data_IF_322615032621
#
_entry.id   IF_322615032621
#
_cell.length_a   1.000
_cell.length_b   1.000
_cell.length_c   1.000
_cell.angle_alpha   90.00
_cell.angle_beta   90.00
_cell.angle_gamma   90.00
#
_symmetry.space_group_name_H-M   'P 1'
#
loop_
_entity.id
_entity.type
_entity.pdbx_description
1 polymer ?
#
# COMPACT_ATOMS: atom_id res chain seq x y z
N UNK A 1 9.45 -6.46 -18.09
CA UNK A 1 9.10 -7.68 -16.29
C UNK A 1 7.54 -8.33 -16.68
N UNK A 2 7.53 -9.60 -17.30
CA UNK A 2 6.72 -10.64 -17.02
C UNK A 2 5.87 -10.24 -15.54
N UNK A 3 4.64 -10.08 -15.65
CA UNK A 3 3.61 -10.17 -14.48
C UNK A 3 3.83 -11.31 -13.78
N UNK A 4 4.72 -11.24 -12.36
CA UNK A 4 4.69 -12.60 -11.68
C UNK A 4 3.55 -12.91 -11.15
N UNK A 5 2.83 -14.19 -11.69
CA UNK A 5 1.73 -14.69 -11.28
C UNK A 5 1.71 -16.02 -10.05
N UNK A 6 0.72 -15.49 -9.18
CA UNK A 6 1.00 -16.53 -8.33
C UNK A 6 -0.23 -17.06 -8.24
N UNK A 7 -0.42 -18.64 -7.44
CA UNK A 7 -1.47 -19.46 -7.40
C UNK A 7 -1.68 -20.30 -6.36
N UNK A 8 -2.41 -20.36 -5.42
CA UNK A 8 -2.52 -20.62 -4.32
C UNK A 8 -3.15 -21.72 -3.95
N UNK A 9 -4.30 -22.32 -5.12
CA UNK A 9 -5.36 -23.31 -5.05
C UNK A 9 -4.22 -24.58 -4.23
N UNK A 10 -2.98 -25.49 -4.44
CA UNK A 10 -2.31 -26.35 -4.24
C UNK A 10 -1.15 -26.38 -3.02
N UNK A 11 -1.24 -24.90 -2.79
CA UNK A 11 -0.59 -24.12 -1.52
C UNK A 11 -0.47 -25.13 0.00
N UNK A 12 0.08 -25.47 0.58
CA UNK A 12 0.14 -26.10 1.83
C UNK A 12 0.61 -25.38 3.07
N UNK A 13 0.35 -25.59 4.18
CA UNK A 13 1.02 -24.68 5.61
C UNK A 13 1.88 -25.97 6.10
N UNK A 14 3.34 -25.88 6.20
CA UNK A 14 4.25 -26.70 6.40
C UNK A 14 4.49 -26.64 7.31
N UNK A 15 5.16 -25.54 8.41
CA UNK A 15 4.90 -25.13 9.49
C UNK A 15 4.23 -23.39 9.99
N UNK A 16 4.03 -23.51 11.11
CA UNK A 16 3.27 -22.52 11.76
C UNK A 16 4.31 -22.01 13.35
N UNK A 17 5.01 -20.89 13.69
CA UNK A 17 5.32 -20.72 14.91
C UNK A 17 4.84 -19.13 15.06
N UNK A 18 4.69 -19.14 16.66
CA UNK A 18 4.63 -17.76 17.14
C UNK A 18 5.40 -17.05 17.72
N UNK A 19 5.65 -15.70 17.98
CA UNK A 19 6.56 -15.39 18.82
C UNK A 19 6.05 -13.73 19.76
N UNK A 20 6.00 -13.41 20.88
CA UNK A 20 5.61 -12.20 21.40
C UNK A 20 6.36 -11.15 21.03
N UNK A 21 6.21 -10.05 19.81
CA UNK A 21 6.65 -8.72 19.93
C UNK A 21 6.77 -7.76 20.78
N UNK A 22 7.33 -7.04 21.98
CA UNK A 22 7.66 -5.88 22.60
C UNK A 22 7.81 -4.78 21.97
N UNK A 23 7.84 -3.48 22.08
CA UNK A 23 8.09 -2.31 21.94
C UNK A 23 9.42 -2.53 22.91
N UNK A 24 10.63 -1.66 22.34
CA UNK A 24 12.09 -1.39 22.87
C UNK A 24 11.99 0.03 23.99
N UNK A 25 11.47 1.02 23.45
CA UNK A 25 11.36 2.60 24.25
C UNK A 25 9.88 1.76 25.60
N UNK A 26 9.01 1.04 25.32
CA UNK A 26 8.33 0.79 26.61
C UNK A 26 8.82 -0.08 27.05
N UNK A 27 10.01 -0.67 27.04
CA UNK A 27 10.21 -1.99 28.08
C UNK A 27 9.97 -3.29 27.81
N UNK A 28 8.95 -3.45 26.89
CA UNK A 28 8.10 -4.39 26.59
C UNK A 28 8.89 -5.45 25.99
N UNK A 29 9.06 -6.80 26.40
CA UNK A 29 10.03 -7.89 26.02
C UNK A 29 9.89 -8.37 24.58
N UNK A 30 11.05 -9.28 24.00
CA UNK A 30 10.67 -10.35 22.93
C UNK A 30 10.67 -11.72 23.83
N UNK A 31 9.56 -12.45 23.63
CA UNK A 31 9.10 -13.86 23.84
C UNK A 31 9.34 -14.77 22.46
N UNK A 32 10.51 -15.35 22.62
CA UNK A 32 10.53 -16.01 21.36
C UNK A 32 10.25 -17.85 21.61
N UNK A 33 10.10 -18.39 20.85
CA UNK A 33 9.63 -19.87 20.96
C UNK A 33 10.46 -20.65 20.52
N UNK A 34 10.48 -21.86 20.51
CA UNK A 34 11.46 -23.35 20.25
C UNK A 34 10.46 -24.19 19.71
N UNK A 35 9.26 -24.27 19.27
CA UNK A 35 8.43 -25.05 18.97
C UNK A 35 7.42 -24.63 18.20
N UNK A 36 7.31 -25.39 16.97
CA UNK A 36 6.06 -25.32 15.77
C UNK A 36 4.77 -25.79 16.49
N UNK A 37 3.37 -25.05 16.39
CA UNK A 37 2.21 -25.34 16.23
C UNK A 37 1.93 -27.16 15.60
N UNK A 38 0.77 -27.74 16.28
CA UNK A 38 0.55 -28.67 15.92
C UNK A 38 -0.57 -28.40 15.09
N UNK A 39 -0.26 -28.45 13.13
CA UNK A 39 -1.48 -27.80 12.57
C UNK A 39 -2.17 -29.06 11.65
N UNK A 40 -3.48 -28.80 12.07
CA UNK A 40 -4.68 -29.71 11.78
C UNK A 40 -5.25 -28.79 10.28
N UNK A 41 -6.32 -29.49 9.42
CA UNK A 41 -6.88 -28.81 8.49
C UNK A 41 -7.48 -27.68 8.52
N UNK A 42 -8.33 -27.35 9.56
CA UNK A 42 -9.45 -26.25 10.46
C UNK A 42 -8.59 -25.23 10.28
N UNK A 43 -7.31 -25.49 11.33
CA UNK A 43 -6.03 -24.20 11.46
C UNK A 43 -5.49 -23.77 10.14
N UNK A 44 -5.13 -25.06 8.98
CA UNK A 44 -4.65 -24.52 7.96
C UNK A 44 -5.18 -24.21 6.85
N UNK A 45 -6.34 -23.95 6.50
CA UNK A 45 -7.56 -23.65 6.30
C UNK A 45 -7.60 -21.99 6.16
N UNK A 46 -7.67 -21.70 7.33
CA UNK A 46 -7.92 -20.90 8.48
C UNK A 46 -6.58 -19.36 7.84
N UNK A 47 -5.71 -19.99 8.05
CA UNK A 47 -4.15 -19.90 7.34
C UNK A 47 -4.16 -19.61 5.52
N UNK A 48 -4.07 -20.33 5.16
CA UNK A 48 -4.55 -20.11 3.56
C UNK A 48 -5.73 -19.59 3.54
N UNK A 49 -6.43 -19.18 3.77
CA UNK A 49 -7.86 -18.57 3.39
C UNK A 49 -7.97 -17.04 3.67
N UNK A 50 -7.06 -16.92 4.88
CA UNK A 50 -7.05 -15.31 5.78
C UNK A 50 -5.60 -14.77 5.29
N UNK A 51 -4.64 -15.54 5.80
CA UNK A 51 -2.84 -14.70 5.49
C UNK A 51 -2.87 -14.68 4.13
N UNK A 52 -2.47 -15.89 3.45
CA UNK A 52 -1.59 -16.38 2.60
C UNK A 52 -2.64 -15.75 1.48
N UNK A 53 -4.14 -16.03 1.43
CA UNK A 53 -5.23 -15.28 0.10
C UNK A 53 -5.19 -13.96 0.52
N UNK A 54 -5.10 -13.05 1.65
CA UNK A 54 -5.39 -11.93 1.65
C UNK A 54 -4.19 -10.97 1.38
N UNK A 55 -2.65 -11.56 1.17
CA UNK A 55 -1.55 -11.01 1.00
C UNK A 55 -1.64 -11.17 -0.09
N UNK A 56 -1.76 -12.07 -1.59
CA UNK A 56 -1.34 -12.50 -2.70
C UNK A 56 -2.65 -11.45 -3.39
N UNK A 57 -3.83 -11.83 -2.48
CA UNK A 57 -5.16 -10.66 -3.55
C UNK A 57 -5.16 -9.43 -3.46
N UNK A 58 -4.23 -8.57 -2.29
CA UNK A 58 -3.46 -6.78 -2.01
C UNK A 58 -2.88 -6.50 -3.23
N UNK A 59 -2.14 -7.35 -4.03
CA UNK A 59 -1.50 -7.28 -5.12
C UNK A 59 -0.25 -6.23 -4.91
N UNK A 60 0.10 -6.07 -3.56
CA UNK A 60 1.11 -5.13 -3.49
C UNK A 60 2.76 -5.21 -3.35
N UNK A 61 3.48 -5.46 -4.21
CA UNK A 61 4.54 -5.70 -4.70
C UNK A 61 5.79 -4.64 -3.91
N UNK A 62 6.62 -5.55 -3.69
CA UNK A 62 7.86 -4.70 -3.36
C UNK A 62 9.51 -5.40 -3.80
N UNK A 63 10.06 -4.72 -4.28
CA UNK A 63 11.74 -4.93 -3.94
C UNK A 63 12.53 -4.78 -2.85
N UNK A 64 13.16 -5.72 -2.70
CA UNK A 64 14.08 -5.98 -1.70
C UNK A 64 15.18 -4.98 -1.99
N UNK A 65 15.41 -5.03 -3.17
CA UNK A 65 16.81 -4.47 -4.01
C UNK A 65 17.55 -2.82 -3.32
N UNK A 66 17.94 -2.55 -2.85
CA UNK A 66 18.96 -1.52 -2.38
C UNK A 66 20.05 -1.60 -3.39
N UNK A 67 20.66 -0.22 -3.51
CA UNK A 67 21.89 0.17 -4.27
C UNK A 67 22.80 -0.59 -3.85
N UNK A 68 22.99 -1.19 -2.15
CA UNK A 68 23.89 -1.90 -1.67
C UNK A 68 23.45 -2.77 -1.36
N UNK A 69 24.24 -3.99 -1.48
CA UNK A 69 24.17 -5.57 -1.31
C UNK A 69 22.90 -6.19 -0.85
N UNK A 70 22.38 -7.12 -1.23
CA UNK A 70 21.34 -7.75 -0.79
C UNK A 70 21.58 -8.43 0.44
N UNK A 71 22.40 -9.01 0.33
CA UNK A 71 23.42 -9.14 2.02
C UNK A 71 22.95 -8.42 3.09
N UNK A 72 22.71 -7.15 2.79
CA UNK A 72 22.24 -6.51 3.98
C UNK A 72 20.93 -6.07 4.88
N UNK A 73 20.04 -6.75 3.66
CA UNK A 73 18.73 -7.01 3.96
C UNK A 73 18.71 -8.17 5.02
N UNK A 74 18.53 -7.77 6.54
CA UNK A 74 18.42 -9.13 7.39
C UNK A 74 17.19 -10.40 7.39
N UNK A 75 15.91 -9.65 6.70
CA UNK A 75 14.80 -10.41 5.93
C UNK A 75 15.01 -11.81 5.10
N UNK A 76 15.66 -10.47 3.67
CA UNK A 76 15.89 -11.60 2.58
C UNK A 76 17.08 -12.35 2.95
N UNK A 77 18.30 -11.87 3.56
CA UNK A 77 19.55 -12.91 4.32
C UNK A 77 19.34 -14.01 5.08
N UNK A 78 17.84 -14.33 5.87
CA UNK A 78 17.74 -15.24 6.78
C UNK A 78 17.10 -16.20 6.07
N UNK A 79 15.94 -15.61 5.09
CA UNK A 79 15.13 -16.27 4.26
C UNK A 79 15.84 -16.90 3.19
N UNK A 80 17.11 -16.73 2.63
CA UNK A 80 17.91 -17.54 1.52
C UNK A 80 18.75 -18.54 2.04
N UNK A 81 19.36 -18.01 3.42
CA UNK A 81 19.94 -18.94 4.21
C UNK A 81 18.94 -20.37 4.68
N UNK A 82 17.48 -20.07 5.06
CA UNK A 82 16.75 -21.42 5.25
C UNK A 82 16.27 -21.48 3.82
N UNK A 83 16.01 -21.04 2.65
CA UNK A 83 16.09 -21.63 1.40
C UNK A 83 16.97 -22.90 1.18
N UNK A 84 18.02 -22.27 1.20
CA UNK A 84 19.85 -23.01 1.10
C UNK A 84 19.97 -24.06 1.95
N UNK A 85 18.85 -23.98 2.98
CA UNK A 85 18.80 -25.39 4.10
C UNK A 85 20.22 -25.42 5.17
N UNK A 86 20.83 -23.76 5.17
CA UNK A 86 21.15 -23.62 6.46
C UNK A 86 21.14 -23.28 7.69
N UNK A 87 20.10 -23.15 7.78
CA UNK A 87 19.42 -22.82 9.06
C UNK A 87 17.96 -23.86 9.24
N UNK A 88 17.65 -24.45 10.00
CA UNK A 88 16.26 -24.55 10.38
C UNK A 88 15.47 -23.70 10.37
N UNK A 89 14.20 -23.71 10.05
CA UNK A 89 12.89 -23.06 10.50
C UNK A 89 12.94 -22.15 11.47
N UNK A 90 13.01 -23.60 12.68
CA UNK A 90 13.40 -22.60 14.21
C UNK A 90 14.13 -21.72 14.19
N UNK A 91 15.17 -21.47 13.67
CA UNK A 91 16.27 -20.57 13.83
C UNK A 91 15.89 -19.50 12.59
N UNK A 92 15.12 -19.40 11.57
CA UNK A 92 14.68 -18.36 10.47
C UNK A 92 13.95 -17.65 11.81
N UNK A 93 12.84 -18.01 11.91
CA UNK A 93 12.03 -17.62 13.10
C UNK A 93 12.19 -16.25 14.19
N UNK A 94 13.31 -17.15 14.77
CA UNK A 94 13.92 -16.18 16.10
C UNK A 94 14.70 -15.34 15.12
N UNK A 95 15.57 -15.65 14.54
CA UNK A 95 16.47 -14.46 13.59
C UNK A 95 14.96 -13.26 13.08
N UNK A 96 14.06 -13.60 12.74
CA UNK A 96 13.36 -12.59 11.72
C UNK A 96 12.48 -12.05 13.26
N UNK A 97 12.32 -12.76 14.49
CA UNK A 97 11.79 -11.94 15.42
C UNK A 97 12.50 -11.22 16.18
N UNK A 98 13.56 -11.23 16.54
CA UNK A 98 14.95 -10.76 17.01
C UNK A 98 15.08 -9.28 15.89
N UNK A 99 15.28 -9.49 14.77
CA UNK A 99 15.33 -8.67 13.90
C UNK A 99 13.95 -7.46 14.13
N UNK A 100 12.88 -7.96 13.87
CA UNK A 100 12.07 -7.24 13.96
C UNK A 100 11.77 -6.39 15.38
N UNK A 101 12.03 -7.22 16.45
CA UNK A 101 11.90 -6.52 17.69
C UNK A 101 13.02 -5.18 17.85
N UNK A 102 14.31 -5.35 17.30
CA UNK A 102 15.49 -4.52 16.96
C UNK A 102 14.57 -2.93 16.54
N UNK A 103 13.78 -3.49 15.45
CA UNK A 103 13.18 -2.04 14.66
C UNK A 103 11.88 -1.95 15.32
N UNK A 104 11.46 -2.27 16.57
CA UNK A 104 10.49 -1.56 17.33
C UNK A 104 10.63 -1.23 18.61
N UNK A 105 11.05 0.67 18.20
CA UNK A 105 11.54 1.39 18.65
C UNK A 105 10.68 2.57 19.01
N UNK A 106 9.55 3.05 18.49
CA UNK A 106 8.58 4.10 18.44
C UNK A 106 7.22 4.12 19.13
N UNK A 107 6.86 4.99 20.01
CA UNK A 107 5.82 4.64 20.85
C UNK A 107 4.58 4.11 20.27
N UNK A 108 4.25 4.59 19.23
CA UNK A 108 2.87 4.20 18.37
C UNK A 108 3.17 2.67 17.15
N UNK A 109 4.10 1.83 17.77
CA UNK A 109 4.56 0.29 17.48
C UNK A 109 3.76 -0.22 18.78
N UNK A 110 2.76 -0.85 18.48
CA UNK A 110 2.15 -2.03 19.65
C UNK A 110 2.69 -3.11 19.82
N UNK A 111 2.55 -3.53 21.20
CA UNK A 111 3.16 -4.72 21.01
C UNK A 111 2.30 -6.04 20.28
N UNK A 112 2.75 -7.32 20.07
CA UNK A 112 2.15 -7.83 19.32
C UNK A 112 2.28 -9.31 18.93
N UNK A 113 1.31 -10.42 18.22
CA UNK A 113 2.04 -11.64 18.09
C UNK A 113 2.33 -11.46 16.65
N UNK A 114 3.67 -12.42 16.45
CA UNK A 114 4.51 -12.77 15.48
C UNK A 114 3.78 -13.74 14.75
N UNK A 115 3.48 -14.31 13.52
CA UNK A 115 3.56 -15.74 12.79
C UNK A 115 4.25 -15.56 12.14
N UNK A 116 5.47 -16.82 11.74
CA UNK A 116 6.05 -17.32 10.66
C UNK A 116 5.15 -18.47 10.56
N UNK A 117 5.50 -18.44 8.97
CA UNK A 117 4.35 -19.45 8.63
C UNK A 117 5.46 -20.32 7.01
N UNK A 118 5.77 -21.09 7.46
CA UNK A 118 6.24 -22.23 5.74
C UNK A 118 5.21 -22.56 4.71
N UNK A 119 4.99 -21.92 4.01
CA UNK A 119 4.30 -22.36 2.75
C UNK A 119 5.17 -23.27 1.42
N UNK A 120 4.15 -24.41 1.37
CA UNK A 120 4.84 -25.12 0.46
C UNK A 120 3.97 -25.43 -0.88
N UNK A 121 3.95 -25.86 -2.18
CA UNK A 121 3.51 -25.92 -3.38
C UNK A 121 2.85 -24.46 -3.90
N UNK A 122 3.23 -23.74 -3.10
CA UNK A 122 2.89 -22.25 -3.96
C UNK A 122 3.15 -22.03 -5.55
N UNK A 123 2.35 -21.73 -6.40
CA UNK A 123 2.83 -22.01 -7.83
C UNK A 123 3.15 -20.38 -8.24
N UNK A 124 4.20 -20.29 -8.30
CA UNK A 124 5.05 -19.17 -9.10
C UNK A 124 4.93 -18.74 -10.33
N UNK A 125 4.74 -18.16 -11.60
CA UNK A 125 5.06 -18.25 -12.86
C UNK A 125 5.07 -19.96 -13.44
N UNK A 126 4.26 -20.86 -12.94
CA UNK A 126 4.25 -22.03 -13.51
C UNK A 126 4.91 -22.99 -12.67
N UNK A 127 5.77 -22.55 -11.65
CA UNK A 127 6.55 -23.24 -10.76
C UNK A 127 6.33 -23.52 -9.48
N UNK A 128 6.06 -24.49 -8.59
CA UNK A 128 5.87 -24.75 -7.57
C UNK A 128 7.37 -24.63 -6.30
N UNK A 129 7.11 -23.38 -5.61
CA UNK A 129 7.87 -23.31 -4.51
C UNK A 129 7.64 -22.84 -3.04
N UNK A 130 8.46 -23.45 -2.06
CA UNK A 130 8.07 -22.57 -0.76
C UNK A 130 7.89 -21.28 -0.54
N UNK A 131 6.98 -20.70 0.45
CA UNK A 131 7.44 -19.32 0.61
C UNK A 131 7.47 -19.40 2.16
N UNK A 132 8.14 -18.18 3.28
CA UNK A 132 7.69 -17.51 4.28
C UNK A 132 6.35 -16.32 4.09
N UNK A 133 5.79 -16.67 5.11
CA UNK A 133 4.95 -15.55 5.55
C UNK A 133 4.99 -15.03 6.94
N UNK A 134 5.26 -13.97 6.92
CA UNK A 134 5.78 -12.71 8.14
C UNK A 134 4.34 -12.20 8.72
N UNK A 135 3.49 -12.64 9.63
CA UNK A 135 2.43 -11.66 9.61
C UNK A 135 2.41 -11.24 11.04
N UNK A 136 2.65 -9.76 11.53
CA UNK A 136 2.21 -9.57 12.92
C UNK A 136 1.17 -8.72 13.16
N UNK A 137 0.23 -9.39 14.17
CA UNK A 137 -1.43 -8.92 14.74
C UNK A 137 -1.05 -7.96 15.53
N UNK A 138 -1.03 -6.99 16.15
CA UNK A 138 -1.01 -5.65 16.91
C UNK A 138 -2.50 -5.83 17.67
N UNK A 139 -3.52 -5.75 16.79
CA UNK A 139 -4.94 -5.80 17.13
C UNK A 139 -6.00 -7.27 17.21
N UNK A 140 -6.36 -7.29 18.38
CA UNK A 140 -7.65 -8.60 18.98
C UNK A 140 -8.54 -8.09 18.71
N UNK A 141 -9.68 -8.82 18.11
CA UNK A 141 -10.96 -8.46 17.63
C UNK A 141 -11.62 -9.18 18.67
N UNK A 142 -12.55 -7.87 19.18
CA UNK A 142 -13.56 -9.04 19.92
C UNK A 142 -14.63 -9.16 19.31
N UNK A 143 -15.06 -10.53 19.95
CA UNK A 143 -16.64 -11.32 18.79
C UNK A 143 -17.64 -11.68 19.83
N UNK A 144 -18.53 -11.90 19.81
CA UNK A 144 -19.78 -12.78 20.67
C UNK A 144 -19.97 -13.74 20.30
N UNK A 145 -20.00 -14.98 20.99
CA UNK A 145 -20.48 -16.17 21.10
C UNK A 145 -21.25 -16.93 22.08
N UNK A 146 -22.47 -17.23 21.29
CA UNK A 146 -23.42 -17.74 21.38
C UNK A 146 -23.27 -19.14 22.17
N UNK A 147 -23.15 -19.34 23.57
CA UNK A 147 -22.97 -21.05 23.87
C UNK A 147 -24.14 -21.51 24.32
N UNK A 148 -24.52 -22.52 24.20
CA UNK A 148 -25.84 -23.25 24.80
C UNK A 148 -25.14 -24.64 25.34
N UNK A 149 -25.80 -24.79 26.65
CA UNK A 149 -26.00 -25.60 27.11
C UNK A 149 -27.05 -26.27 28.12
N UNK A 150 -27.99 -26.90 27.01
CA UNK A 150 -29.05 -27.45 26.70
C UNK A 150 -30.15 -26.75 27.32
N UNK A 151 -30.03 -25.75 28.96
CA UNK A 151 -31.49 -24.98 29.36
C UNK A 151 -30.80 -23.76 29.25
N UNK A 152 -29.77 -23.06 29.05
CA UNK A 152 -29.62 -21.97 28.77
C UNK A 152 -28.79 -21.53 28.07
N UNK A 153 -29.43 -20.24 27.42
CA UNK A 153 -28.01 -19.59 26.47
C UNK A 153 -27.66 -18.62 26.77
N UNK A 154 -25.93 -18.65 26.77
CA UNK A 154 -25.11 -17.88 27.07
C UNK A 154 -24.54 -16.74 26.02
N UNK A 155 -24.38 -15.56 26.46
CA UNK A 155 -23.19 -14.66 25.45
C UNK A 155 -22.29 -14.70 25.69
N UNK A 156 -21.17 -15.22 25.28
CA UNK A 156 -19.55 -14.83 25.80
C UNK A 156 -18.88 -14.12 24.58
N UNK A 157 -17.70 -13.29 25.50
CA UNK A 157 -16.82 -12.30 24.23
C UNK A 157 -15.69 -13.00 24.63
N UNK A 158 -15.70 -13.40 23.56
CA UNK A 158 -13.90 -13.69 23.27
C UNK A 158 -13.16 -12.46 22.61
N UNK A 159 -11.39 -12.97 22.62
CA UNK A 159 -10.98 -11.87 22.16
C UNK A 159 -9.71 -12.57 21.44
N UNK A 160 -9.43 -12.43 20.09
CA UNK A 160 -8.35 -13.11 19.08
C UNK A 160 -8.36 -12.20 17.89
N UNK A 161 -7.30 -12.99 17.34
CA UNK A 161 -6.57 -12.68 16.15
C UNK A 161 -7.90 -13.32 14.74
N UNK A 162 -7.99 -11.95 13.92
CA UNK A 162 -8.41 -12.09 12.89
C UNK A 162 -7.93 -12.50 11.72
N UNK A 163 -7.24 -13.70 10.78
CA UNK A 163 -6.74 -13.72 9.48
C UNK A 163 -7.16 -13.04 8.57
N UNK A 164 -7.94 -12.53 8.20
CA UNK A 164 -8.68 -11.69 7.17
C UNK A 164 -8.11 -10.78 7.41
N UNK A 165 -7.88 -9.62 8.35
CA UNK A 165 -7.63 -8.46 8.83
C UNK A 165 -6.20 -8.22 8.66
N UNK A 166 -5.10 -8.41 8.19
CA UNK A 166 -3.46 -8.35 8.79
C UNK A 166 -3.41 -7.42 8.41
N UNK A 167 -2.73 -6.86 10.00
CA UNK A 167 -2.01 -5.68 10.59
C UNK A 167 -0.90 -5.16 9.29
N UNK A 168 0.30 -6.21 9.75
CA UNK A 168 1.22 -6.14 8.97
C UNK A 168 1.32 -7.55 8.12
N UNK A 169 1.96 -7.28 7.22
CA UNK A 169 2.34 -8.91 6.61
C UNK A 169 3.45 -8.79 5.13
N UNK A 170 3.78 -9.82 5.53
CA UNK A 170 4.87 -10.33 4.46
C UNK A 170 4.89 -11.91 3.71
N UNK A 171 5.15 -11.69 2.33
CA UNK A 171 5.58 -12.86 1.64
C UNK A 171 6.42 -12.93 1.05
N UNK A 172 7.48 -13.64 1.40
CA UNK A 172 8.62 -13.98 0.69
C UNK A 172 8.73 -15.33 0.09
N UNK A 173 8.91 -15.35 -1.26
CA UNK A 173 9.00 -16.48 -2.57
C UNK A 173 10.44 -17.10 -2.61
N UNK A 174 10.69 -18.34 -2.85
CA UNK A 174 11.58 -18.78 -2.74
C UNK A 174 12.30 -18.37 -4.24
N UNK A 175 13.17 -17.80 -4.22
CA UNK A 175 14.18 -17.30 -5.38
C UNK A 175 13.67 -16.32 -6.17
N UNK A 176 12.72 -15.69 -5.47
CA UNK A 176 12.27 -13.94 -5.93
C UNK A 176 12.67 -12.93 -5.32
N UNK A 177 13.54 -11.56 -6.10
CA UNK A 177 13.72 -10.86 -5.43
C UNK A 177 12.19 -9.56 -5.08
N UNK A 178 11.13 -9.95 -5.41
CA UNK A 178 9.94 -9.37 -5.19
C UNK A 178 8.82 -9.93 -4.23
N UNK A 179 8.89 -9.01 -3.22
CA UNK A 179 7.72 -10.24 -2.40
C UNK A 179 6.41 -9.22 -2.53
N UNK A 180 5.90 -9.61 -1.45
CA UNK A 180 4.35 -8.90 -0.99
C UNK A 180 4.02 -8.37 0.11
N UNK A 181 3.79 -6.97 0.42
CA UNK A 181 3.62 -6.47 1.97
C UNK A 181 2.54 -6.18 2.20
N UNK A 182 1.62 -5.53 2.85
CA UNK A 182 0.84 -5.28 3.71
C UNK A 182 1.13 -4.75 4.79
N UNK A 183 0.58 -3.26 4.74
CA UNK A 183 0.73 -2.50 6.58
C UNK A 183 -0.32 -1.40 5.95
N UNK A 184 -1.69 -2.15 6.94
CA UNK A 184 -2.53 -1.22 7.18
C UNK A 184 -2.72 -0.10 8.57
N UNK A 185 -1.82 -0.04 9.15
CA UNK A 185 -1.64 1.17 9.83
C UNK A 185 0.11 2.06 9.68
N UNK A 186 0.34 2.04 8.47
CA UNK A 186 1.50 2.60 8.02
C UNK A 186 1.46 4.21 8.28
N UNK A 187 0.08 4.80 8.31
CA UNK A 187 -0.29 6.20 8.80
C UNK A 187 0.19 6.39 10.32
N UNK A 188 0.49 5.60 10.77
CA UNK A 188 0.98 5.84 12.24
C UNK A 188 2.54 6.08 12.53
N UNK A 189 3.27 4.80 11.68
CA UNK A 189 4.40 4.16 11.59
C UNK A 189 5.22 3.76 10.56
N UNK A 190 6.24 3.56 9.81
CA UNK A 190 6.90 3.47 8.32
C UNK A 190 7.54 1.79 8.77
N UNK A 191 7.98 1.62 9.97
CA UNK A 191 8.66 1.02 10.24
C UNK A 191 8.82 -0.57 9.80
N UNK A 192 7.73 -1.17 9.75
CA UNK A 192 7.46 -2.39 8.45
C UNK A 192 7.89 -2.52 7.52
N UNK A 193 7.76 -1.11 6.95
CA UNK A 193 7.92 -1.69 5.05
C UNK A 193 9.78 -0.52 5.11
N UNK A 194 9.91 0.06 5.71
CA UNK A 194 11.07 0.86 5.67
C UNK A 194 12.51 0.28 6.64
N UNK A 195 11.95 -0.10 7.98
CA UNK A 195 13.09 -0.28 8.73
C UNK A 195 13.11 -2.24 8.89
N UNK A 196 12.19 -2.96 9.05
CA UNK A 196 12.44 -4.51 8.63
C UNK A 196 12.49 -5.00 7.69
N UNK A 197 11.24 -4.58 6.98
CA UNK A 197 11.62 -4.91 5.66
C UNK A 197 12.59 -4.33 4.69
N UNK A 198 12.26 -2.88 4.60
CA UNK A 198 13.47 -2.32 4.18
C UNK A 198 13.70 -2.35 2.57
N UNK A 199 12.03 -2.11 1.92
CA UNK A 199 11.87 -2.35 0.61
C UNK A 199 11.20 -1.68 0.33
N UNK A 200 11.31 -1.29 -1.46
CA UNK A 200 10.71 -0.39 -1.96
C UNK A 200 9.53 -1.01 -2.99
N UNK A 201 8.20 0.27 -3.23
CA UNK A 201 7.09 -0.61 -3.80
C UNK A 201 7.32 -0.40 -5.26
N UNK A 202 7.03 -1.68 -5.69
CA UNK A 202 6.84 -1.49 -6.99
C UNK A 202 5.54 -1.27 -7.54
N UNK A 203 5.05 -0.17 -8.22
CA UNK A 203 3.67 0.17 -8.62
C UNK A 203 3.31 -0.52 -9.14
N UNK A 204 2.37 -0.73 -9.42
CA UNK A 204 0.87 -1.26 -9.92
C UNK A 204 0.05 -0.14 -11.14
N UNK A 205 -0.60 -0.37 -11.91
CA UNK A 205 -1.26 0.32 -12.29
C UNK A 205 -1.93 1.38 -11.72
N UNK A 206 -2.98 0.84 -10.82
CA UNK A 206 -3.67 1.75 -10.20
C UNK A 206 -2.79 3.01 -9.14
N UNK A 207 -1.76 1.95 -8.53
CA UNK A 207 -0.84 2.90 -7.87
C UNK A 207 -0.05 3.89 -8.55
N UNK A 208 0.17 4.09 -10.07
CA UNK A 208 0.83 4.87 -11.15
C UNK A 208 -0.30 5.76 -11.30
N UNK A 209 -1.55 5.35 -11.52
CA UNK A 209 -2.70 6.21 -11.70
C UNK A 209 -3.13 6.98 -10.47
N UNK A 210 -2.84 7.08 -9.13
CA UNK A 210 -2.63 7.62 -8.34
C UNK A 210 -1.72 8.74 -8.07
N UNK A 211 -0.44 8.34 -8.07
CA UNK A 211 0.81 8.67 -8.11
C UNK A 211 0.48 10.14 -9.39
N UNK A 212 0.61 9.81 -10.17
CA UNK A 212 0.33 10.84 -11.23
C UNK A 212 -1.05 12.07 -11.13
N UNK A 213 -2.26 11.40 -10.87
CA UNK A 213 -3.16 12.37 -10.26
C UNK A 213 -2.73 13.42 -9.41
N UNK A 214 -2.05 12.97 -8.36
CA UNK A 214 -1.10 13.60 -7.30
C UNK A 214 -0.53 14.24 -7.70
N UNK A 215 0.47 14.12 -8.77
CA UNK A 215 1.18 15.07 -9.29
C UNK A 215 0.48 16.38 -9.92
N UNK A 216 -0.09 15.60 -10.83
CA UNK A 216 -0.90 16.57 -11.44
C UNK A 216 -1.67 17.76 -10.40
N UNK A 217 -2.47 17.17 -9.37
CA UNK A 217 -3.04 18.10 -8.46
C UNK A 217 -2.29 18.99 -8.02
N UNK A 218 -0.59 18.61 -7.68
CA UNK A 218 -0.28 19.62 -6.87
C UNK A 218 0.88 20.38 -7.70
N UNK A 219 0.41 20.04 -9.01
CA UNK A 219 1.32 21.00 -10.26
C UNK A 219 0.10 21.82 -10.29
N UNK A 220 -1.00 21.80 -10.48
CA UNK A 220 -2.38 22.23 -10.57
C UNK A 220 -3.08 23.51 -9.41
N UNK A 221 -2.33 23.27 -8.14
CA UNK A 221 -2.24 24.32 -7.24
C UNK A 221 -1.37 25.17 -7.37
N UNK A 222 -0.08 24.80 -7.87
CA UNK A 222 1.04 26.10 -7.99
C UNK A 222 0.57 26.83 -9.30
N UNK A 223 -0.79 26.29 -9.55
CA UNK A 223 -0.84 27.86 -10.80
C UNK A 223 -1.64 28.52 -10.17
N UNK A 224 -0.99 29.92 -10.29
CA UNK A 224 -1.83 31.00 -9.68
C UNK A 224 -3.04 31.70 -10.44
N UNK A 225 -3.21 31.66 -11.45
CA UNK A 225 -4.25 32.39 -12.57
C UNK A 225 -5.23 30.83 -12.41
N UNK A 226 -6.44 31.68 -12.17
CA UNK A 226 -7.89 30.42 -11.79
C UNK A 226 -8.17 29.87 -13.22
N UNK A 227 -8.21 30.85 -14.62
CA UNK A 227 -8.17 30.15 -15.64
C UNK A 227 -7.34 29.71 -16.56
N UNK A 228 -5.94 30.17 -16.38
CA UNK A 228 -4.83 28.85 -16.49
C UNK A 228 -5.21 27.22 -15.53
N UNK A 229 -5.23 27.75 -14.29
CA UNK A 229 -5.51 26.59 -13.80
C UNK A 229 -6.67 25.56 -14.20
N UNK A 230 -7.74 25.91 -14.68
CA UNK A 230 -8.74 25.37 -15.77
C UNK A 230 -8.45 25.01 -16.44
N UNK A 231 -7.54 25.25 -17.60
CA UNK A 231 -7.53 25.42 -18.74
C UNK A 231 -6.13 24.16 -18.85
N UNK A 232 -5.14 24.11 -18.03
CA UNK A 232 -4.04 22.97 -17.69
C UNK A 232 -5.40 21.38 -17.38
N UNK A 233 -6.42 21.62 -16.47
CA UNK A 233 -7.12 20.52 -16.37
C UNK A 233 -7.77 19.96 -17.87
N UNK A 234 -8.33 21.09 -18.76
CA UNK A 234 -9.17 20.57 -19.58
C UNK A 234 -7.54 20.19 -20.79
N UNK A 235 -6.60 20.74 -20.38
CA UNK A 235 -5.65 20.04 -21.61
C UNK A 235 -5.15 18.55 -21.27
N UNK A 236 -5.15 18.35 -19.99
CA UNK A 236 -4.98 16.91 -19.72
C UNK A 236 -6.22 16.08 -19.69
N UNK A 237 -7.03 16.41 -19.16
CA UNK A 237 -8.44 15.66 -20.10
C UNK A 237 -8.47 15.25 -21.42
N UNK A 238 -8.18 16.32 -22.21
CA UNK A 238 -8.38 16.38 -23.54
C UNK A 238 -7.14 15.54 -24.30
N UNK A 239 -5.96 15.19 -23.75
CA UNK A 239 -4.77 14.21 -23.74
C UNK A 239 -5.25 12.67 -23.49
N UNK A 240 -6.00 12.51 -22.20
CA UNK A 240 -6.76 11.53 -21.50
C UNK A 240 -7.59 10.96 -22.71
N UNK A 241 -8.58 11.53 -23.54
CA UNK A 241 -9.74 11.77 -24.11
C UNK A 241 -8.91 11.10 -25.13
N UNK A 242 -7.62 11.10 -26.29
CA UNK A 242 -7.29 11.05 -27.11
C UNK A 242 -6.60 9.52 -27.13
N UNK A 243 -6.32 9.11 -25.95
CA UNK A 243 -4.79 8.08 -25.87
C UNK A 243 -5.58 7.10 -24.93
N UNK A 244 -4.93 5.30 -25.17
CA UNK A 244 -5.53 4.70 -24.23
C UNK A 244 -4.65 4.37 -23.13
N UNK A 245 -3.19 5.33 -23.58
CA UNK A 245 -2.38 5.03 -22.16
C UNK A 245 -1.83 6.42 -22.67
N UNK A 246 -1.09 7.09 -21.52
CA UNK A 246 0.00 7.78 -21.23
C UNK A 246 1.46 7.66 -20.98
N UNK A 247 2.62 8.37 -21.70
CA UNK A 247 3.77 8.32 -20.69
C UNK A 247 3.60 9.78 -19.86
N UNK A 248 4.78 9.65 -19.05
CA UNK A 248 5.62 10.76 -18.09
C UNK A 248 5.61 11.82 -18.87
N UNK A 249 6.25 11.58 -20.50
CA UNK A 249 6.98 13.21 -21.16
C UNK A 249 5.47 13.85 -21.41
N UNK A 250 4.47 12.91 -22.28
CA UNK A 250 3.58 13.76 -22.42
C UNK A 250 2.28 14.54 -21.59
N UNK A 251 2.52 14.47 -20.40
CA UNK A 251 1.94 14.85 -19.09
C UNK A 251 2.92 15.87 -19.09
N UNK A 252 4.35 16.19 -18.95
CA UNK A 252 5.63 16.98 -18.97
C UNK A 252 5.33 18.13 -19.78
N UNK A 253 5.38 17.68 -21.05
CA UNK A 253 4.98 18.83 -22.09
C UNK A 253 4.01 19.73 -21.83
N UNK A 254 2.58 19.05 -21.76
CA UNK A 254 1.20 19.81 -20.67
C UNK A 254 1.82 20.77 -20.28
N UNK A 255 2.48 20.21 -18.85
CA UNK A 255 2.62 20.92 -17.63
C UNK A 255 3.69 22.01 -18.04
N UNK A 256 4.51 22.40 -18.91
CA UNK A 256 5.46 23.18 -19.05
C UNK A 256 4.93 24.46 -20.24
N UNK A 257 3.64 24.03 -20.28
CA UNK A 257 2.92 25.20 -20.60
C UNK A 257 2.25 26.38 -19.57
N UNK A 258 2.34 26.05 -18.19
CA UNK A 258 1.59 26.35 -17.33
C UNK A 258 2.55 26.87 -16.01
N UNK A 259 3.46 25.84 -15.50
CA UNK A 259 4.67 25.82 -14.79
C UNK A 259 5.76 25.84 -15.17
N UNK A 260 7.07 25.70 -14.54
CA UNK A 260 8.59 25.60 -14.51
C UNK A 260 9.02 24.76 -15.70
N UNK A 261 9.59 24.48 -16.00
CA UNK A 261 9.91 23.35 -16.64
C UNK A 261 10.08 22.20 -15.94
N UNK A 262 10.87 22.05 -14.93
CA UNK A 262 11.39 21.12 -13.57
C UNK A 262 10.23 20.69 -12.89
N UNK A 263 9.32 21.56 -12.71
CA UNK A 263 8.23 20.98 -11.52
C UNK A 263 7.59 19.82 -11.59
N UNK A 264 7.37 19.42 -12.90
CA UNK A 264 7.41 17.99 -13.09
C UNK A 264 8.09 17.07 -12.38
N UNK A 265 9.19 16.82 -13.10
CA UNK A 265 10.03 16.18 -12.25
C UNK A 265 10.38 15.83 -10.87
N UNK A 266 10.25 17.49 -10.75
CA UNK A 266 10.98 17.47 -9.08
C UNK A 266 9.34 17.06 -7.68
N UNK A 267 8.09 17.34 -8.46
CA UNK A 267 7.49 17.04 -7.75
C UNK A 267 6.96 15.52 -7.61
N UNK A 268 7.25 15.08 -8.71
CA UNK A 268 7.36 13.28 -9.23
C UNK A 268 8.23 12.91 -8.16
N UNK A 269 9.07 12.96 -8.57
CA UNK A 269 10.97 12.88 -7.49
C UNK A 269 10.28 12.59 -6.14
N UNK A 270 9.24 13.86 -5.42
CA UNK A 270 9.90 14.07 -4.12
C UNK A 270 8.14 13.17 -3.59
N UNK A 271 7.48 13.20 -4.46
CA UNK A 271 6.27 11.74 -4.13
C UNK A 271 7.00 10.78 -3.91
N UNK A 272 7.39 10.14 -4.76
CA UNK A 272 8.04 8.74 -4.77
C UNK A 272 9.64 8.69 -3.76
N UNK A 273 9.88 9.47 -3.48
CA UNK A 273 10.83 9.26 -2.26
C UNK A 273 10.07 8.79 -0.65
N UNK A 274 8.69 10.07 -0.91
CA UNK A 274 8.55 9.92 -0.03
C UNK A 274 7.55 8.66 0.54
N UNK A 275 6.79 8.04 -0.56
CA UNK A 275 6.51 6.89 -0.27
C UNK A 275 7.15 5.24 -0.72
N UNK A 276 8.83 5.79 -0.78
CA UNK A 276 9.63 4.71 -1.12
C UNK A 276 9.40 4.06 -2.68
N UNK A 277 9.24 4.50 -3.11
CA UNK A 277 8.92 3.43 -4.58
C UNK A 277 10.00 3.62 -5.37
N UNK A 278 9.93 2.55 -6.65
CA UNK A 278 10.87 2.28 -7.62
C UNK A 278 9.81 2.15 -9.13
N UNK A 279 10.96 2.21 -10.41
CA UNK A 279 10.44 1.99 -11.44
C UNK A 279 9.85 2.65 -12.35
N UNK A 280 10.23 4.04 -12.35
CA UNK A 280 9.26 4.97 -12.60
C UNK A 280 9.81 5.88 -14.17
N UNK A 281 11.01 5.75 -14.26
CA UNK A 281 11.04 6.30 -15.93
C UNK A 281 10.37 5.81 -17.51
N UNK A 282 9.84 4.50 -16.96
CA UNK A 282 8.45 3.99 -18.08
C UNK A 282 7.18 3.97 -17.42
N UNK A 283 6.61 4.85 -16.22
CA UNK A 283 5.56 5.19 -16.08
C UNK A 283 4.40 5.16 -17.40
N UNK A 284 4.22 3.90 -18.00
CA UNK A 284 2.54 4.48 -18.91
C UNK A 284 1.39 3.60 -18.27
N UNK A 285 0.37 4.76 -18.08
CA UNK A 285 -0.99 4.67 -17.16
C UNK A 285 -1.87 4.46 -18.30
N UNK A 286 -3.21 3.41 -17.87
CA UNK A 286 -3.66 3.55 -18.60
C UNK A 286 -4.62 5.14 -18.29
N UNK A 287 -5.23 5.76 -19.08
CA UNK A 287 -5.93 7.01 -19.32
C UNK A 287 -7.24 7.03 -18.37
N UNK A 288 -7.89 5.26 -18.93
CA UNK A 288 -9.13 5.06 -18.19
C UNK A 288 -9.31 5.32 -16.58
N UNK A 289 -8.48 4.54 -15.84
CA UNK A 289 -7.80 4.70 -14.26
C UNK A 289 -7.50 6.34 -14.01
N UNK A 290 -6.72 7.07 -14.89
CA UNK A 290 -6.13 8.52 -14.35
C UNK A 290 -7.79 9.26 -14.58
N UNK A 291 -8.51 9.54 -15.43
CA UNK A 291 -9.77 10.07 -15.75
C UNK A 291 -10.50 10.08 -14.99
N UNK A 292 -10.33 8.85 -14.45
CA UNK A 292 -12.19 8.54 -13.66
C UNK A 292 -11.47 9.66 -11.57
N UNK A 293 -9.81 9.63 -11.74
CA UNK A 293 -9.48 10.30 -10.53
C UNK A 293 -9.17 11.69 -10.69
N UNK A 294 -9.17 12.01 -11.98
CA UNK A 294 -8.75 13.41 -12.15
C UNK A 294 -9.99 14.26 -12.48
N UNK A 295 -11.19 13.67 -12.96
CA UNK A 295 -12.43 14.25 -12.31
C UNK A 295 -12.91 14.91 -11.63
N UNK A 296 -12.47 13.78 -10.44
CA UNK A 296 -13.28 13.90 -9.20
C UNK A 296 -12.08 15.29 -8.21
N UNK A 297 -10.63 15.15 -9.27
CA UNK A 297 -10.03 16.49 -8.99
C UNK A 297 -10.16 18.30 -9.14
N UNK A 298 -10.63 17.67 -10.67
CA UNK A 298 -10.87 19.32 -11.28
C UNK A 298 -12.13 19.16 -11.03
N UNK A 299 -13.40 18.76 -10.91
CA UNK A 299 -14.06 19.16 -10.20
C UNK A 299 -14.88 19.97 -9.22
N UNK A 300 -13.40 20.12 -8.51
CA UNK A 300 -13.23 21.27 -7.24
C UNK A 300 -12.45 22.52 -7.91
N UNK A 301 -12.75 23.27 -7.38
CA UNK A 301 -12.35 24.54 -7.92
C UNK A 301 -12.60 25.27 -6.13
N UNK A 302 -11.46 25.90 -6.13
CA UNK A 302 -11.22 26.73 -4.95
C UNK A 302 -11.43 28.29 -5.32
N UNK A 303 -12.38 29.10 -4.56
CA UNK A 303 -12.44 30.18 -4.86
C UNK A 303 -11.83 31.09 -4.03
N UNK A 304 -10.97 30.39 -3.04
CA UNK A 304 -10.13 31.22 -2.01
C UNK A 304 -11.43 31.31 -0.51
N UNK A 305 -10.67 31.80 0.53
CA UNK A 305 -11.38 31.83 2.01
C UNK A 305 -12.16 30.82 2.41
N UNK A 306 -11.70 29.34 2.34
CA UNK A 306 -12.25 28.68 2.71
C UNK A 306 -12.91 27.48 1.62
N UNK A 307 -13.78 28.42 0.53
CA UNK A 307 -14.82 28.18 0.09
C UNK A 307 -14.09 27.36 -1.54
N UNK A 308 -14.74 25.89 -1.41
CA UNK A 308 -15.03 25.79 -3.08
C UNK A 308 -16.28 25.07 -3.74
N UNK A 309 -15.81 24.63 -5.16
CA UNK A 309 -17.15 24.78 -5.61
C UNK A 309 -17.02 23.13 -6.22
N UNK A 310 -18.17 22.15 -6.37
CA UNK A 310 -18.22 21.00 -7.35
C UNK A 310 -18.91 21.06 -8.57
N UNK A 311 -18.25 21.94 -9.56
CA UNK A 311 -18.84 21.62 -10.96
C UNK A 311 -19.53 20.03 -11.67
N UNK A 312 -20.43 20.04 -11.78
CA UNK A 312 -20.60 18.55 -12.61
C UNK A 312 -20.03 18.54 -13.71
N UNK A 313 -19.67 17.22 -14.05
CA UNK A 313 -18.72 16.92 -15.26
C UNK A 313 -19.09 17.55 -16.51
N UNK A 314 -20.33 18.34 -16.78
CA UNK A 314 -21.00 18.83 -18.07
C UNK A 314 -21.06 20.34 -18.15
N UNK A 315 -20.48 20.68 -17.48
CA UNK A 315 -20.05 22.10 -17.44
C UNK A 315 -18.92 22.57 -17.31
N UNK A 316 -18.51 23.63 -17.74
CA UNK A 316 -17.21 24.57 -17.54
C UNK A 316 -17.74 25.65 -17.19
N UNK A 317 -16.24 25.92 -16.09
CA UNK A 317 -16.03 27.41 -15.18
C UNK A 317 -16.05 28.67 -16.52
N UNK A 318 -16.59 29.53 -16.56
CA UNK A 318 -16.36 30.53 -17.61
C UNK A 318 -15.54 32.13 -16.83
N UNK A 319 -16.42 31.82 -15.82
CA UNK A 319 -16.42 33.48 -14.90
C UNK A 319 -16.66 33.25 -13.31
N UNK A 320 -15.35 33.50 -12.71
CA UNK A 320 -15.77 33.47 -11.22
C UNK A 320 -15.59 35.48 -10.44
N UNK A 321 -16.32 35.62 -10.16
CA UNK A 321 -15.93 36.87 -9.45
C UNK A 321 -16.71 36.79 -7.72
N UNK A 322 -15.48 36.50 -7.02
CA UNK A 322 -15.72 36.44 -5.41
C UNK A 322 -15.10 38.21 -4.70
N UNK A 323 -16.78 38.86 -3.99
CA UNK A 323 -16.70 40.08 -3.70
C UNK A 323 -16.69 39.42 -2.26
N UNK A 324 -15.28 39.73 -0.74
CA UNK A 324 -15.52 39.52 0.80
C UNK A 324 -15.57 40.86 1.12
N UNK A 325 -16.72 41.19 1.66
CA UNK A 325 -16.88 42.05 2.46
C UNK A 325 -17.28 41.61 3.98
N UNK A 326 -16.63 43.17 5.00
CA UNK A 326 -16.77 42.46 6.37
C UNK A 326 -17.72 41.68 6.87
N UNK A 327 -19.20 42.16 6.19
CA UNK A 327 -20.00 41.13 6.18
C UNK A 327 -20.85 39.93 5.73
N UNK A 328 -20.52 39.88 4.90
CA UNK A 328 -21.16 39.34 3.67
C UNK A 328 -19.64 38.66 2.45
N UNK A 329 -20.30 37.59 2.49
CA UNK A 329 -19.34 37.58 1.08
C UNK A 329 -19.90 36.69 -0.06
N UNK A 330 -20.04 37.24 -1.70
CA UNK A 330 -21.08 37.42 -2.62
C UNK A 330 -20.18 36.42 -3.57
N UNK A 331 -20.72 35.75 -4.09
CA UNK A 331 -20.23 34.66 -5.62
C UNK A 331 -20.59 34.59 -6.56
N UNK A 332 -20.60 34.83 -7.54
CA UNK A 332 -20.91 35.17 -9.64
C UNK A 332 -20.05 34.08 -9.61
N UNK A 333 -20.74 33.49 -10.23
CA UNK A 333 -20.26 31.86 -11.05
C UNK A 333 -21.27 32.07 -12.31
N UNK A 334 -20.15 31.95 -13.21
CA UNK A 334 -20.80 31.60 -14.82
C UNK A 334 -20.08 29.77 -15.62
N UNK A 335 -21.46 29.55 -15.79
CA UNK A 335 -20.72 28.05 -16.12
C UNK A 335 -21.44 27.70 -17.48
N UNK A 336 -20.88 26.97 -18.70
CA UNK A 336 -21.23 26.78 -20.00
C UNK A 336 -21.02 25.41 -19.97
N UNK A 337 -22.61 24.99 -20.48
CA UNK A 337 -22.53 23.25 -20.65
C UNK A 337 -21.53 22.93 -21.68
N UNK A 338 -20.81 21.97 -21.53
CA UNK A 338 -19.93 21.44 -22.62
C UNK A 338 -20.63 20.96 -23.88
N UNK A 339 -21.84 20.93 -23.79
CA UNK A 339 -22.71 20.41 -25.22
C UNK A 339 -23.83 21.01 -25.67
N UNK A 340 -23.55 22.66 -25.22
CA UNK A 340 -24.93 23.48 -26.13
C UNK A 340 -26.05 23.58 -24.93
#
# INVERSE_FOLDING_TARGET
MSKETLEIGETVVQAVILHQIGNRLRKEPLVVADKCFSINDSISNVILGGYLKGIVNNKNRYTINSENDLRLNDVFYHTSQFFEKKISFIDLSQKLATHLYTCCHHPNIGAGDLFIILFDCLKCNNEYRSAIGIYKSEIKQKYLAAVSDGSKNQLEIYSGINPDLIDKGALVVDGSEVIYAIDRLSSRTKYWIEDFLKAKQVPNENIKAVLTANVIEKIRNDICDPIKKQDFGRDILKLCKNRDFLINQEIEEISKKYVSPNSWSEELGKLMNQKGMVGIENINISTKNLQNKLKKIFNQVSLGNDISLIIPNDYSLCDVNLTVNQENISINIVLEAENG
#
